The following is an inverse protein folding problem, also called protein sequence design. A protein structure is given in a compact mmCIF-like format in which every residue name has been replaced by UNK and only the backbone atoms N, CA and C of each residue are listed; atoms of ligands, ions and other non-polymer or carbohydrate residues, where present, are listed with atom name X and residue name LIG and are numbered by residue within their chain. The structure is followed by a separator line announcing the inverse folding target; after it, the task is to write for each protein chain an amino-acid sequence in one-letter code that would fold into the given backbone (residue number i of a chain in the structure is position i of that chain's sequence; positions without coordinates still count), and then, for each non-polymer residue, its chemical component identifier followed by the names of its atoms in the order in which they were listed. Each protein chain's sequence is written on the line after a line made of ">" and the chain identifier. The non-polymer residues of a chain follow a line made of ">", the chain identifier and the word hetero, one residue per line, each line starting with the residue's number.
data_IF_317993277371
#
_entry.id   IF_317993277371
#
_cell.length_a   1.000
_cell.length_b   1.000
_cell.length_c   1.000
_cell.angle_alpha   90.00
_cell.angle_beta   90.00
_cell.angle_gamma   90.00
#
_symmetry.space_group_name_H-M   'P 1'
#
loop_
_entity.id
_entity.type
_entity.pdbx_description
1 polymer ?
#
# COMPACT_ATOMS: atom_id res chain seq x y z
N UNK A 1 -8.12 -30.63 -5.35
CA UNK A 1 -9.09 -30.55 -3.97
C UNK A 1 -9.55 -28.89 -3.86
N UNK A 2 -11.34 -28.90 -2.99
CA UNK A 2 -11.67 -27.68 -3.23
C UNK A 2 -10.56 -27.25 -2.17
N UNK A 3 -10.64 -25.66 -2.08
CA UNK A 3 -9.61 -24.86 -0.98
C UNK A 3 -10.10 -25.00 0.43
N UNK A 4 -9.55 -24.51 1.55
CA UNK A 4 -10.16 -24.90 2.27
C UNK A 4 -10.66 -24.38 2.62
N UNK A 5 -10.89 -23.02 2.03
CA UNK A 5 -11.92 -21.82 2.35
C UNK A 5 -13.53 -21.79 1.61
N UNK A 6 -13.42 -22.36 0.80
CA UNK A 6 -14.47 -23.27 -0.47
C UNK A 6 -14.53 -22.29 -1.46
N UNK A 7 -13.76 -21.32 -1.51
CA UNK A 7 -13.61 -20.22 -2.48
C UNK A 7 -13.06 -21.34 -3.83
N UNK A 8 -13.67 -20.91 -5.56
CA UNK A 8 -12.86 -21.68 -6.79
C UNK A 8 -11.23 -21.32 -6.61
N UNK A 9 -10.49 -21.89 -8.10
CA UNK A 9 -9.07 -21.53 -8.10
C UNK A 9 -8.73 -20.07 -8.62
N UNK A 10 -9.68 -19.94 -9.00
CA UNK A 10 -9.79 -18.29 -9.78
C UNK A 10 -10.37 -17.28 -9.06
N UNK A 11 -11.14 -17.39 -8.31
CA UNK A 11 -11.75 -16.58 -6.92
C UNK A 11 -11.18 -16.04 -5.61
N UNK A 12 -10.93 -14.40 -5.93
CA UNK A 12 -10.67 -13.68 -5.51
C UNK A 12 -11.44 -13.65 -3.46
N UNK A 13 -10.79 -13.68 -2.42
CA UNK A 13 -11.45 -13.47 -0.89
C UNK A 13 -12.36 -12.17 -1.51
N UNK A 14 -13.22 -12.34 -0.67
CA UNK A 14 -13.95 -10.80 -0.53
C UNK A 14 -12.90 -9.33 0.22
N UNK A 15 -13.30 -8.72 -1.26
CA UNK A 15 -12.78 -7.07 -0.89
C UNK A 15 -13.76 -6.26 -0.22
N UNK A 16 -13.42 -5.33 0.75
CA UNK A 16 -13.86 -4.39 1.36
C UNK A 16 -12.41 -2.74 0.89
N UNK A 17 -13.39 -1.69 1.17
CA UNK A 17 -11.93 -0.28 1.30
C UNK A 17 -13.03 0.60 1.81
N UNK A 18 -12.78 0.85 2.85
CA UNK A 18 -13.19 1.95 3.84
C UNK A 18 -12.14 3.02 3.36
N UNK A 19 -12.27 4.35 2.42
CA UNK A 19 -11.78 5.15 2.31
C UNK A 19 -12.35 6.16 4.04
N UNK A 20 -11.15 7.36 4.08
CA UNK A 20 -11.06 8.37 5.11
C UNK A 20 -11.20 7.65 6.47
N UNK A 21 -10.57 6.77 6.57
CA UNK A 21 -10.63 5.76 7.93
C UNK A 21 -10.01 6.45 9.06
N UNK A 22 -8.93 6.93 9.16
CA UNK A 22 -7.91 7.98 9.89
C UNK A 22 -8.26 9.55 9.30
N UNK A 23 -8.42 10.09 10.49
CA UNK A 23 -9.14 11.56 10.91
C UNK A 23 -7.73 12.27 9.70
N UNK A 24 -6.43 12.03 10.38
CA UNK A 24 -5.40 13.50 9.59
C UNK A 24 -4.49 12.94 8.30
N UNK A 25 -4.13 11.69 8.19
CA UNK A 25 -4.14 11.38 6.65
C UNK A 25 -4.51 12.34 5.68
N UNK A 26 -3.81 12.98 4.45
CA UNK A 26 -4.50 13.54 3.54
C UNK A 26 -5.38 12.43 2.28
N UNK A 27 -4.76 11.24 2.85
CA UNK A 27 -5.70 9.85 1.93
C UNK A 27 -4.88 8.89 3.40
N UNK A 28 -6.22 8.15 3.26
CA UNK A 28 -6.25 6.84 4.71
C UNK A 28 -7.65 6.06 4.42
N UNK A 29 -7.02 4.83 4.05
CA UNK A 29 -7.78 3.46 4.02
C UNK A 29 -7.70 2.66 4.88
N UNK A 30 -8.60 1.75 5.32
CA UNK A 30 -8.52 0.32 5.25
C UNK A 30 -8.71 -0.32 4.51
N UNK A 31 -8.19 -1.32 4.00
CA UNK A 31 -8.27 -2.36 3.01
C UNK A 31 -8.10 -4.00 3.70
N UNK A 32 -9.44 -5.01 3.40
CA UNK A 32 -10.18 -6.01 3.66
C UNK A 32 -10.04 -6.89 2.72
N UNK A 33 -8.70 -8.31 2.70
CA UNK A 33 -9.05 -9.08 1.87
C UNK A 33 -9.31 -9.96 2.53
N UNK A 34 -10.34 -10.84 2.51
CA UNK A 34 -10.84 -11.53 3.51
C UNK A 34 -10.39 -11.21 4.71
N UNK A 35 -9.40 -12.49 5.72
CA UNK A 35 -9.26 -12.02 7.10
C UNK A 35 -7.87 -11.12 7.00
N UNK A 36 -7.49 -10.63 6.04
CA UNK A 36 -6.12 -9.99 6.32
C UNK A 36 -6.65 -8.43 6.07
N UNK A 37 -6.18 -7.82 6.90
CA UNK A 37 -6.50 -6.23 6.89
C UNK A 37 -5.49 -5.43 7.11
N UNK A 38 -5.64 -4.30 6.62
CA UNK A 38 -4.05 -3.23 6.14
C UNK A 38 -4.99 -1.50 6.48
N UNK A 39 -4.31 -1.48 7.32
CA UNK A 39 -4.22 0.42 7.31
C UNK A 39 -3.55 0.98 6.46
N UNK A 40 -3.56 1.63 5.44
CA UNK A 40 -3.17 2.38 4.45
C UNK A 40 -3.13 3.59 4.64
N UNK A 41 -2.09 4.70 5.06
CA UNK A 41 -2.49 6.27 5.09
C UNK A 41 -0.98 7.13 3.85
N UNK A 42 -1.27 7.96 3.47
CA UNK A 42 -0.67 8.65 2.59
C UNK A 42 -0.76 10.10 3.22
N UNK A 43 0.21 10.57 3.57
CA UNK A 43 0.76 11.51 4.10
C UNK A 43 1.76 13.13 3.15
N UNK A 44 1.49 14.12 3.27
CA UNK A 44 2.17 14.90 2.33
C UNK A 44 2.81 15.55 2.76
N UNK A 45 4.28 15.47 2.44
CA UNK A 45 5.93 16.77 2.63
C UNK A 45 5.86 17.31 1.99
N UNK A 46 5.79 19.05 1.99
CA UNK A 46 6.52 20.29 1.60
C UNK A 46 8.24 19.94 1.23
N UNK A 47 9.21 18.72 0.71
CA UNK A 47 10.46 18.53 0.84
C UNK A 47 10.70 17.18 0.54
N UNK A 48 11.14 17.09 -0.55
CA UNK A 48 12.21 15.88 -1.16
C UNK A 48 13.10 15.91 -0.17
N UNK A 49 14.04 13.80 -0.64
CA UNK A 49 14.77 13.66 -0.13
C UNK A 49 15.96 14.59 -0.55
N UNK A 50 17.32 14.68 -0.12
CA UNK A 50 18.30 15.83 -0.41
C UNK A 50 19.05 15.22 -1.68
N UNK A 51 18.94 14.60 -2.24
CA UNK A 51 19.30 14.06 -3.68
C UNK A 51 18.46 14.18 -4.79
N UNK A 52 17.08 14.72 -4.66
CA UNK A 52 16.25 15.50 -5.44
C UNK A 52 16.07 16.51 -5.60
N UNK A 53 16.70 17.42 -4.57
CA UNK A 53 16.24 18.51 -4.44
C UNK A 53 16.96 19.52 -5.16
N UNK A 54 16.25 20.45 -6.29
CA UNK A 54 16.25 21.25 -6.95
C UNK A 54 16.06 20.49 -8.56
N UNK A 55 15.70 19.41 -8.44
CA UNK A 55 15.31 18.30 -9.52
C UNK A 55 13.96 18.85 -10.32
N UNK A 56 13.40 19.19 -9.49
CA UNK A 56 11.99 19.77 -9.91
C UNK A 56 11.04 18.48 -9.77
N UNK A 57 11.19 17.42 -8.99
CA UNK A 57 10.15 16.38 -9.50
C UNK A 57 10.17 15.89 -7.78
N UNK A 58 9.05 14.97 -7.45
CA UNK A 58 8.68 14.55 -6.12
C UNK A 58 9.12 13.38 -6.47
N UNK A 59 8.85 12.66 -4.88
CA UNK A 59 8.88 11.49 -4.47
C UNK A 59 7.74 11.18 -3.93
N UNK A 60 7.80 9.54 -3.92
CA UNK A 60 6.93 8.70 -3.32
C UNK A 60 7.54 8.05 -2.24
N UNK A 61 7.40 7.50 -0.96
CA UNK A 61 8.22 6.42 -0.59
C UNK A 61 7.18 5.54 0.42
N UNK A 62 7.44 4.46 1.20
CA UNK A 62 6.41 3.44 1.92
C UNK A 62 7.46 2.69 3.40
N UNK A 63 7.01 2.80 4.00
CA UNK A 63 6.62 2.11 5.59
C UNK A 63 5.57 1.23 5.34
N UNK A 64 5.64 0.05 6.01
CA UNK A 64 5.75 -1.16 5.94
C UNK A 64 5.76 -1.83 7.67
N UNK A 65 4.55 -1.56 8.21
CA UNK A 65 4.35 -2.24 9.96
C UNK A 65 3.79 -3.34 9.95
N UNK A 66 4.09 -4.62 10.89
CA UNK A 66 2.90 -5.32 11.27
C UNK A 66 2.52 -5.69 13.08
N UNK A 67 1.66 -5.38 13.03
CA UNK A 67 1.76 -5.41 14.52
C UNK A 67 2.26 -6.59 15.44
N UNK A 68 2.50 -6.35 16.16
CA UNK A 68 2.65 -7.87 17.16
C UNK A 68 2.30 -8.64 17.09
N UNK A 69 0.32 -9.26 16.71
CA UNK A 69 -0.95 -9.69 16.81
C UNK A 69 -1.44 -9.52 15.79
N UNK A 70 -1.05 -9.20 14.87
CA UNK A 70 -1.52 -8.89 13.55
C UNK A 70 -2.11 -11.09 12.55
N UNK A 71 -0.45 -11.95 12.91
CA UNK A 71 -0.62 -13.41 12.94
C UNK A 71 -1.06 -13.91 13.78
N UNK A 72 -1.29 -15.31 14.01
CA UNK A 72 -2.09 -16.34 15.00
C UNK A 72 -1.04 -16.31 15.66
N UNK A 73 0.23 -16.57 15.61
CA UNK A 73 1.44 -16.41 16.41
C UNK A 73 2.09 -14.48 16.80
N UNK A 74 2.48 -14.04 18.30
CA UNK A 74 3.36 -13.37 18.19
C UNK A 74 4.30 -12.78 17.79
N UNK A 75 4.37 -11.65 16.76
CA UNK A 75 5.97 -11.85 16.33
C UNK A 75 6.40 -10.37 17.61
N UNK A 76 7.41 -10.40 17.48
CA UNK A 76 8.14 -9.26 18.24
C UNK A 76 8.04 -7.70 17.22
N UNK A 77 8.06 -6.62 18.15
CA UNK A 77 7.67 -5.34 17.05
C UNK A 77 9.38 -4.83 16.97
N UNK A 78 9.36 -4.54 15.52
CA UNK A 78 10.39 -4.45 14.71
C UNK A 78 10.76 -2.93 15.40
N UNK A 79 11.10 -2.74 16.73
CA UNK A 79 11.50 -1.18 17.47
C UNK A 79 12.47 -0.28 16.68
N UNK A 80 13.78 -0.97 16.15
CA UNK A 80 15.18 -0.03 16.05
C UNK A 80 15.86 -0.22 14.58
N UNK A 81 15.31 -1.61 13.89
CA UNK A 81 15.70 -1.85 12.73
C UNK A 81 14.99 -3.00 11.45
N UNK A 82 14.27 -2.12 10.84
CA UNK A 82 13.03 -3.42 10.15
C UNK A 82 14.06 -4.15 9.40
N UNK A 83 13.24 -5.59 9.62
CA UNK A 83 13.86 -6.99 9.42
C UNK A 83 14.13 -6.82 7.36
N UNK A 84 14.78 -8.05 7.05
CA UNK A 84 14.82 -7.95 5.31
C UNK A 84 13.85 -8.18 4.67
N UNK A 85 12.74 -8.72 5.19
CA UNK A 85 11.54 -8.72 4.70
C UNK A 85 10.54 -7.62 4.82
N UNK A 86 10.76 -6.95 6.02
CA UNK A 86 9.81 -5.62 5.81
C UNK A 86 10.58 -4.76 4.72
N UNK A 87 11.81 -4.74 4.71
CA UNK A 87 12.58 -3.73 3.95
C UNK A 87 12.41 -4.04 2.68
N UNK A 88 12.34 -5.39 1.50
CA UNK A 88 11.76 -5.89 0.59
C UNK A 88 10.35 -5.33 0.33
N UNK A 89 8.82 -5.73 1.29
CA UNK A 89 8.24 -4.57 0.83
C UNK A 89 8.22 -3.40 1.21
N UNK A 90 8.73 -2.92 1.98
CA UNK A 90 8.35 -1.17 1.99
C UNK A 90 8.93 -0.78 -0.11
N UNK A 91 10.26 -1.74 -0.30
CA UNK A 91 10.75 -1.34 -1.63
C UNK A 91 9.73 -1.15 -2.42
N UNK A 92 9.43 -2.63 -2.39
CA UNK A 92 7.81 -2.76 -3.76
C UNK A 92 6.84 -2.24 -3.57
N UNK A 93 6.24 -1.49 -2.22
CA UNK A 93 5.44 -0.48 -2.54
C UNK A 93 5.48 0.55 -3.29
N UNK A 94 6.63 1.41 -2.20
CA UNK A 94 7.38 2.54 -3.28
C UNK A 94 7.72 2.43 -4.33
N UNK A 95 8.38 1.42 -4.82
CA UNK A 95 8.37 1.08 -6.56
C UNK A 95 7.12 0.98 -7.13
N UNK A 96 6.38 0.36 -6.78
CA UNK A 96 4.46 -0.11 -7.17
C UNK A 96 3.97 1.34 -7.36
N UNK A 97 3.62 1.97 -6.36
CA UNK A 97 3.25 3.61 -6.31
C UNK A 97 3.87 4.61 -7.22
N UNK A 98 5.26 4.70 -7.14
CA UNK A 98 5.78 5.57 -8.18
C UNK A 98 5.70 4.98 -9.70
N UNK A 99 5.44 3.85 -10.33
CA UNK A 99 5.25 3.68 -11.63
C UNK A 99 3.98 3.97 -11.72
N UNK A 100 3.07 4.55 -11.00
CA UNK A 100 1.10 4.94 -11.34
C UNK A 100 1.28 6.67 -11.46
N UNK A 101 2.74 7.18 -10.93
CA UNK A 101 2.66 8.61 -10.35
C UNK A 101 3.82 9.44 -11.54
N UNK A 102 3.19 10.13 -12.40
CA UNK A 102 4.03 11.13 -12.72
C UNK A 102 4.78 12.44 -12.01
N UNK A 103 6.02 11.90 -11.59
CA UNK A 103 6.86 12.59 -10.71
C UNK A 103 7.09 14.29 -10.47
N UNK A 104 7.10 14.22 -11.81
CA UNK A 104 7.71 15.47 -12.34
C UNK A 104 6.12 16.54 -11.94
N UNK A 105 5.08 16.06 -12.26
CA UNK A 105 3.58 16.60 -12.12
C UNK A 105 3.14 16.71 -10.90
N UNK A 106 4.24 15.79 -10.24
CA UNK A 106 3.86 16.12 -8.45
C UNK A 106 4.49 17.59 -8.19
N UNK A 107 5.32 17.43 -8.63
CA UNK A 107 6.45 18.30 -7.84
C UNK A 107 7.25 18.42 -6.72
N UNK A 108 8.48 18.98 -6.35
CA UNK A 108 9.11 18.98 -5.11
C UNK A 108 8.49 18.63 -3.88
N UNK A 109 7.44 17.44 -3.52
CA UNK A 109 7.10 17.52 -2.13
C UNK A 109 7.00 15.57 -2.27
N UNK A 110 7.31 15.17 -0.96
CA UNK A 110 7.07 13.52 -0.68
C UNK A 110 5.69 13.11 -0.25
N UNK A 111 4.96 12.10 -0.99
CA UNK A 111 3.90 11.51 -0.44
C UNK A 111 4.74 9.90 0.62
N UNK A 112 4.59 10.23 1.62
CA UNK A 112 4.53 9.15 2.69
C UNK A 112 3.65 8.19 2.70
N UNK A 113 3.90 6.83 1.95
CA UNK A 113 2.94 6.03 2.42
C UNK A 113 3.67 5.20 3.57
N UNK A 114 2.45 4.82 4.60
CA UNK A 114 2.44 3.96 5.62
C UNK A 114 1.27 2.84 5.16
N UNK A 115 1.65 1.52 5.74
CA UNK A 115 1.00 0.60 5.60
C UNK A 115 0.60 -0.33 6.92
N UNK A 116 -0.05 -0.23 7.88
CA UNK A 116 0.00 -0.93 8.75
C UNK A 116 -0.96 -2.34 8.82
N UNK A 117 -0.47 -3.44 8.91
CA UNK A 117 -1.36 -4.62 8.95
C UNK A 117 -1.39 -5.02 10.39
N UNK A 118 -2.65 -4.78 10.55
CA UNK A 118 -3.64 -5.10 11.55
C UNK A 118 -4.10 -6.58 11.94
N UNK A 119 -4.36 -7.41 10.75
CA UNK A 119 -4.09 -8.62 10.57
C UNK A 119 -3.83 -9.19 9.28
N UNK A 120 -3.25 -10.31 9.31
CA UNK A 120 -2.39 -10.79 8.57
C UNK A 120 -3.52 -12.52 8.53
N UNK A 121 -3.42 -12.63 7.39
CA UNK A 121 -3.98 -14.05 6.73
C UNK A 121 -3.22 -14.38 5.26
N UNK A 122 -2.39 -13.98 4.83
CA UNK A 122 -2.08 -14.03 3.23
C UNK A 122 -2.21 -12.72 2.81
N UNK A 123 -1.19 -12.91 1.78
CA UNK A 123 -1.83 -11.44 0.95
C UNK A 123 -1.42 -9.98 1.23
N UNK A 124 -0.92 -9.82 2.23
CA UNK A 124 -0.88 -8.74 3.47
C UNK A 124 -0.42 -7.36 2.47
N UNK A 125 1.20 -7.95 1.75
CA UNK A 125 2.27 -7.31 0.75
C UNK A 125 1.06 -6.52 -0.50
N UNK A 126 -0.04 -7.35 -1.23
CA UNK A 126 -0.18 -7.13 -2.31
C UNK A 126 -1.67 -6.39 -1.78
N UNK A 127 -2.34 -6.94 -0.68
CA UNK A 127 -2.97 -5.91 -0.22
C UNK A 127 -2.76 -4.30 0.13
N UNK A 128 -1.28 -4.20 1.01
CA UNK A 128 -0.97 -2.81 1.43
C UNK A 128 -0.86 -2.16 -0.25
N UNK A 129 -0.39 -2.58 -1.32
CA UNK A 129 -0.22 -1.89 -2.38
C UNK A 129 -1.32 -1.84 -3.31
N UNK A 130 -2.86 -2.59 -2.86
CA UNK A 130 -3.81 -1.90 -3.33
C UNK A 130 -4.86 -1.04 -2.51
N UNK A 131 -4.57 -0.73 -1.00
CA UNK A 131 -4.98 -0.10 -0.38
C UNK A 131 -4.51 1.09 -0.21
N UNK A 132 -2.47 1.32 -0.25
CA UNK A 132 -2.19 2.40 -0.78
C UNK A 132 -2.42 3.54 -2.09
N UNK A 133 -2.49 2.66 -3.29
CA UNK A 133 -3.28 3.28 -4.23
C UNK A 133 -3.96 3.96 -3.96
N UNK A 134 -5.34 3.75 -3.40
CA UNK A 134 -6.00 4.42 -2.85
C UNK A 134 -6.09 5.70 -2.19
N UNK A 135 -5.25 4.83 -0.95
CA UNK A 135 -4.85 6.66 -0.03
C UNK A 135 -3.90 7.51 -1.33
N UNK A 136 -3.30 7.18 -1.52
CA UNK A 136 -2.54 7.60 -2.59
C UNK A 136 -3.13 8.72 -3.64
N UNK A 137 -4.02 8.14 -4.44
CA UNK A 137 -5.46 8.90 -5.11
C UNK A 137 -6.27 9.96 -4.23
N UNK A 138 -6.46 9.48 -3.06
CA UNK A 138 -7.26 10.52 -2.43
C UNK A 138 -6.28 11.77 -1.69
N UNK A 139 -4.52 11.85 -1.42
CA UNK A 139 -3.75 12.54 -1.08
C UNK A 139 -3.21 13.23 -2.24
N UNK A 140 -3.60 12.98 -3.70
CA UNK A 140 -3.74 13.90 -4.77
C UNK A 140 -4.78 14.44 -5.02
N UNK A 141 -5.76 13.95 -4.43
CA UNK A 141 -6.65 15.11 -4.76
C UNK A 141 -6.98 15.90 -3.40
N UNK A 142 -6.54 15.78 -2.39
CA UNK A 142 -5.92 16.81 -1.60
C UNK A 142 -4.90 17.62 -2.41
N UNK A 143 -3.79 17.40 -2.65
CA UNK A 143 -3.07 18.62 -3.55
C UNK A 143 -4.01 19.52 -5.21
N UNK A 144 -4.64 18.76 -5.41
CA UNK A 144 -5.55 19.22 -6.14
C UNK A 144 -6.32 20.12 -5.93
N UNK A 145 -7.09 19.91 -4.90
CA UNK A 145 -8.47 20.69 -4.15
C UNK A 145 -7.88 21.82 -3.91
N UNK A 146 -6.63 22.01 -2.82
CA UNK A 146 -5.82 23.08 -2.36
C UNK A 146 -5.13 23.79 -3.46
N UNK A 147 -5.15 23.49 -4.66
CA UNK A 147 -4.25 24.27 -5.97
C UNK A 147 -2.89 23.90 -5.47
N UNK A 148 -2.27 23.67 -4.99
CA UNK A 148 -0.93 23.16 -4.82
C UNK A 148 -0.50 21.86 -6.07
N UNK A 149 -1.27 21.37 -6.30
CA UNK A 149 -0.47 20.87 -7.89
C UNK A 149 -1.89 21.36 -8.76
N UNK A 150 -1.27 21.65 -9.93
CA UNK A 150 -2.24 22.19 -11.30
C UNK A 150 -2.46 21.47 -12.34
N UNK A 151 -1.76 20.43 -12.35
CA UNK A 151 -1.55 19.16 -13.44
C UNK A 151 -2.19 17.90 -12.53
N UNK A 152 -3.04 16.83 -12.80
CA UNK A 152 -3.21 15.78 -12.42
C UNK A 152 -1.63 14.42 -12.72
N UNK A 153 -1.08 13.96 -11.59
CA UNK A 153 -0.05 13.23 -12.08
C UNK A 153 -0.27 12.11 -12.46
N UNK A 154 -1.62 11.52 -11.49
CA UNK A 154 -2.26 9.71 -11.89
C UNK A 154 -1.80 9.54 -13.34
N UNK A 155 -1.07 8.45 -13.69
CA UNK A 155 -0.79 8.25 -15.04
C UNK A 155 -1.78 6.34 -15.33
N UNK A 156 -2.35 5.59 -14.49
CA UNK A 156 -3.33 4.87 -14.35
C UNK A 156 -3.42 4.29 -13.02
N UNK A 157 -4.29 3.10 -13.58
CA UNK A 157 -4.74 2.58 -11.70
C UNK A 157 -3.91 1.38 -11.53
N UNK A 158 -3.85 1.09 -10.08
CA UNK A 158 -2.89 0.38 -9.93
C UNK A 158 -3.27 -0.86 -8.75
N UNK A 159 -3.06 -2.09 -8.97
CA UNK A 159 -3.57 -2.59 -7.67
C UNK A 159 -2.37 -4.09 -7.50
N UNK A 160 -2.85 -5.21 -6.94
CA UNK A 160 -1.94 -6.26 -6.51
C UNK A 160 -2.87 -7.20 -6.00
N UNK A 161 -2.31 -8.73 -6.50
CA UNK A 161 -2.85 -9.88 -6.22
C UNK A 161 -1.52 -10.77 -6.33
N UNK A 162 -1.65 -11.69 -5.37
CA UNK A 162 -1.05 -13.33 -5.42
C UNK A 162 -1.56 -14.13 -5.75
N UNK A 163 -0.87 -14.93 -6.09
CA UNK A 163 -1.05 -16.20 -7.44
C UNK A 163 0.43 -17.34 -6.80
N UNK A 164 -0.05 -18.74 -7.28
CA UNK A 164 0.76 -19.29 -7.11
C UNK A 164 0.24 -20.72 -6.92
N UNK A 165 0.95 -21.93 -7.03
CA UNK A 165 0.76 -23.59 -7.49
C UNK A 165 0.50 -23.82 -5.99
N UNK A 166 -0.81 -24.60 -5.18
CA UNK A 166 -0.90 -25.77 -4.35
C UNK A 166 -1.19 -26.55 -4.84
N UNK A 167 -0.69 -28.00 -4.47
CA UNK A 167 -0.85 -29.24 -4.39
C UNK A 167 -1.36 -29.31 -6.35
N UNK A 168 -0.11 -28.65 -7.07
CA UNK A 168 -0.56 -28.88 -8.64
C UNK A 168 -1.55 -28.41 -9.10
N UNK A 169 -2.68 -27.05 -8.12
CA UNK A 169 -3.47 -26.36 -8.93
C UNK A 169 -3.28 -24.81 -8.51
N UNK A 170 -2.97 -23.99 -10.17
CA UNK A 170 -3.17 -22.69 -10.17
C UNK A 170 -4.10 -22.19 -9.02
N UNK A 171 -3.62 -21.20 -8.15
CA UNK A 171 -4.46 -20.67 -7.51
C UNK A 171 -4.33 -19.01 -7.13
N UNK A 172 -5.62 -18.06 -7.11
CA UNK A 172 -5.50 -16.62 -7.24
C UNK A 172 -5.62 -16.61 -5.47
N UNK A 173 -5.20 -15.33 -5.16
CA UNK A 173 -5.38 -14.61 -3.91
C UNK A 173 -5.22 -15.84 -2.50
N UNK A 174 -4.13 -16.67 -2.30
CA UNK A 174 -3.47 -17.10 -1.28
C UNK A 174 -3.41 -16.66 -0.13
N UNK A 175 -4.48 -17.32 1.36
CA UNK A 175 -4.59 -17.08 2.50
C UNK A 175 -3.29 -17.81 3.39
#
# INVERSE_FOLDING_TARGET
>A
MPRPDGRRPDELRSVKITRRYLKYAEGSVLIELGDTRVVCAASIEERVPPWLRGAGQGWITAEYGMIPRATQERNPREASRPGGRVQEIQRLVGRSLRAAVDMEKLGERTIWIDCDVIQADGGTRTAAITGAFVALVDALHVLRSTGMITVWPLREFLAATSAGFVEGQAVLDLS
#
